data_IF_805910996796
#
_entry.id   IF_805910996796
#
_cell.length_a   1.000
_cell.length_b   1.000
_cell.length_c   1.000
_cell.angle_alpha   90.00
_cell.angle_beta   90.00
_cell.angle_gamma   90.00
#
_symmetry.space_group_name_H-M   'P 1'
#
loop_
_entity.id
_entity.type
_entity.pdbx_description
1 polymer ?
#
# COMPACT_ATOMS: atom_id res chain seq x y z
N UNK A 1 23.24 13.27 -10.19
CA UNK A 1 21.21 13.08 -9.80
C UNK A 1 21.12 13.48 -8.46
N UNK A 2 20.61 14.34 -7.72
CA UNK A 2 20.14 14.43 -6.19
C UNK A 2 19.92 12.99 -5.36
N UNK A 3 20.32 12.76 -4.51
CA UNK A 3 19.97 11.58 -4.10
C UNK A 3 18.06 11.34 -3.75
N UNK A 4 16.98 10.63 -4.22
CA UNK A 4 16.02 10.51 -3.78
C UNK A 4 15.45 10.87 -2.24
N UNK A 5 14.99 11.84 -1.92
CA UNK A 5 14.40 12.46 -0.42
C UNK A 5 13.45 11.43 0.12
N UNK A 6 13.87 11.58 1.43
CA UNK A 6 13.23 10.71 2.23
C UNK A 6 12.43 11.52 3.36
N UNK A 7 10.99 11.49 3.78
CA UNK A 7 10.18 12.37 4.85
C UNK A 7 9.61 11.68 5.47
N UNK A 8 9.92 11.64 6.82
CA UNK A 8 8.69 10.61 7.61
C UNK A 8 8.50 11.45 8.86
N UNK A 9 6.52 11.15 8.60
CA UNK A 9 6.60 12.36 10.03
C UNK A 9 5.59 11.32 10.79
N UNK A 10 6.25 11.85 11.94
CA UNK A 10 5.38 10.84 13.60
C UNK A 10 3.77 11.61 14.01
N UNK A 11 2.88 10.78 13.22
CA UNK A 11 1.33 11.72 13.49
C UNK A 11 0.74 10.35 12.55
N UNK A 12 -0.77 10.85 12.78
CA UNK A 12 -1.93 9.79 12.13
C UNK A 12 -1.82 9.89 11.00
N UNK A 13 -1.81 8.84 9.75
CA UNK A 13 -1.71 8.85 8.76
C UNK A 13 -2.89 9.32 8.02
N UNK A 14 -4.64 9.22 8.73
CA UNK A 14 -5.59 9.68 8.37
C UNK A 14 -6.10 11.24 8.68
N UNK A 15 -5.36 11.67 9.52
CA UNK A 15 -5.44 13.22 9.69
C UNK A 15 -4.86 13.85 8.92
N UNK A 16 -3.46 13.05 8.33
CA UNK A 16 -2.41 13.57 7.31
C UNK A 16 -2.99 13.80 5.83
N UNK A 17 -3.86 12.96 5.69
CA UNK A 17 -4.40 12.84 4.38
C UNK A 17 -5.33 13.94 4.39
N UNK A 18 -6.47 14.01 5.45
CA UNK A 18 -7.55 15.11 5.40
C UNK A 18 -6.70 16.53 5.79
N UNK A 19 -5.93 17.10 5.99
CA UNK A 19 -5.31 18.12 6.02
C UNK A 19 -4.14 18.53 5.24
N UNK A 20 -3.27 17.68 4.56
CA UNK A 20 -2.13 17.80 3.45
C UNK A 20 -3.01 17.59 1.78
N UNK A 21 -2.38 18.48 1.17
CA UNK A 21 -2.35 18.07 0.21
C UNK A 21 -1.37 17.27 -0.80
N UNK A 22 -1.37 16.27 -2.02
CA UNK A 22 0.21 15.78 -1.71
C UNK A 22 0.33 16.04 -3.19
N UNK A 23 1.98 15.95 -3.16
CA UNK A 23 2.62 16.20 -4.75
C UNK A 23 1.82 15.36 -5.70
N UNK A 24 1.71 16.93 -6.73
CA UNK A 24 0.80 16.21 -8.08
C UNK A 24 1.79 14.87 -8.84
N UNK A 25 2.81 14.74 -8.39
CA UNK A 25 3.58 13.31 -8.82
C UNK A 25 3.47 12.27 -8.01
N UNK A 26 2.87 12.78 -7.36
CA UNK A 26 2.57 11.65 -5.44
C UNK A 26 1.48 10.26 -6.17
N UNK A 27 2.05 9.14 -5.57
CA UNK A 27 1.24 7.96 -5.74
C UNK A 27 1.05 7.57 -3.96
N UNK A 28 -0.21 7.45 -3.98
CA UNK A 28 -0.45 6.59 -2.76
C UNK A 28 -0.33 4.92 -2.68
N UNK A 29 0.61 4.52 -2.10
CA UNK A 29 0.91 3.01 -1.97
C UNK A 29 0.93 2.88 0.21
N UNK A 30 -0.10 1.78 -0.03
CA UNK A 30 -0.29 1.76 1.78
C UNK A 30 -0.93 -0.39 1.94
N UNK A 31 -0.80 -0.23 3.14
CA UNK A 31 -1.41 -1.25 3.73
C UNK A 31 -1.83 -0.99 4.70
N UNK A 32 -3.76 -0.66 4.77
CA UNK A 32 -4.55 -0.40 5.85
C UNK A 32 -4.45 -1.23 7.17
N UNK A 33 -4.50 -0.72 8.41
CA UNK A 33 -3.99 -1.68 9.60
C UNK A 33 -5.31 -2.27 9.51
N UNK A 34 -5.37 -3.66 10.13
CA UNK A 34 -5.85 -4.76 10.78
C UNK A 34 -7.06 -4.02 12.18
N UNK A 35 -7.95 -4.92 11.82
CA UNK A 35 -8.69 -4.79 13.38
C UNK A 35 -8.13 -4.75 14.90
N UNK A 36 -7.33 -5.79 14.76
CA UNK A 36 -6.10 -5.99 15.70
C UNK A 36 -5.01 -5.13 15.66
N UNK A 37 -4.86 -4.07 14.89
CA UNK A 37 -3.99 -2.74 15.34
C UNK A 37 -4.81 -1.52 15.82
N UNK A 38 -6.19 -1.76 15.59
CA UNK A 38 -7.44 -0.39 16.07
C UNK A 38 -8.39 -1.38 17.16
N UNK A 39 -7.73 -1.64 18.45
CA UNK A 39 -8.21 -2.18 19.78
C UNK A 39 -9.61 -1.59 20.20
N UNK A 40 -9.32 -0.25 19.79
CA UNK A 40 -10.49 0.81 20.90
C UNK A 40 -11.75 0.55 19.90
N UNK A 41 -11.81 0.19 17.96
CA UNK A 41 -12.92 -0.30 17.35
C UNK A 41 -13.18 -1.19 17.48
N UNK A 42 -14.94 -1.51 17.80
CA UNK A 42 -15.33 -2.74 16.99
C UNK A 42 -15.61 -2.84 16.02
N UNK A 43 -15.84 -4.28 15.62
CA UNK A 43 -15.44 -4.82 14.41
C UNK A 43 -16.50 -4.16 13.27
N UNK A 44 -17.69 -3.61 13.32
CA UNK A 44 -18.35 -2.87 12.33
C UNK A 44 -17.91 -1.58 12.44
N UNK A 45 -17.16 -0.77 13.27
CA UNK A 45 -16.46 0.21 13.58
C UNK A 45 -15.15 0.80 12.56
N UNK A 46 -14.25 -0.73 12.88
CA UNK A 46 -13.07 -1.16 12.02
C UNK A 46 -13.56 -1.21 10.42
N UNK A 47 -14.67 -1.88 9.79
CA UNK A 47 -14.94 -2.38 8.38
C UNK A 47 -15.37 -1.02 8.41
N UNK A 48 -16.73 0.08 8.49
CA UNK A 48 -16.37 1.56 8.55
C UNK A 48 -15.05 2.16 8.37
N UNK A 49 -14.55 2.56 9.20
CA UNK A 49 -13.29 3.20 8.79
C UNK A 49 -12.27 2.82 8.21
N UNK A 50 -11.90 1.74 7.97
CA UNK A 50 -11.48 1.14 6.42
C UNK A 50 -11.53 1.09 5.15
N UNK A 51 -12.98 1.12 4.90
CA UNK A 51 -13.76 1.55 3.80
C UNK A 51 -13.75 2.74 3.82
N UNK A 52 -13.81 3.87 4.65
CA UNK A 52 -13.41 5.51 4.39
C UNK A 52 -11.77 6.08 4.27
N UNK A 53 -11.51 5.41 4.72
CA UNK A 53 -9.55 5.32 4.85
C UNK A 53 -9.25 5.22 3.74
N UNK A 54 -9.82 4.20 2.47
CA UNK A 54 -9.69 3.63 1.44
C UNK A 54 -10.54 4.57 0.34
N UNK A 55 -11.75 5.52 1.34
CA UNK A 55 -12.01 6.04 -0.07
C UNK A 55 -11.10 7.76 -0.09
N UNK A 56 -10.68 7.90 1.37
CA UNK A 56 -9.84 9.19 1.41
C UNK A 56 -8.62 9.15 1.29
N UNK A 57 -7.78 7.95 0.68
CA UNK A 57 -6.30 7.64 0.23
C UNK A 57 -6.80 7.64 -1.91
N UNK A 58 -7.77 7.78 -1.70
CA UNK A 58 -8.22 7.39 -3.25
C UNK A 58 -8.54 8.94 -3.31
N UNK A 59 -9.26 9.48 -3.22
CA UNK A 59 -9.38 10.93 -3.08
C UNK A 59 -8.70 12.06 -3.00
N UNK A 60 -7.20 11.75 -2.11
CA UNK A 60 -6.03 12.32 -1.89
C UNK A 60 -5.39 12.44 -2.77
N UNK A 61 -5.25 11.68 -3.76
CA UNK A 61 -4.23 11.20 -4.94
C UNK A 61 -4.56 12.08 -6.11
N UNK A 62 -3.84 12.65 -6.46
CA UNK A 62 -3.81 13.38 -7.88
C UNK A 62 -4.71 12.43 -8.74
N UNK A 63 -6.39 13.27 -9.91
CA UNK A 63 -7.15 12.54 -10.50
C UNK A 63 -6.04 11.73 -11.51
N UNK A 64 -5.13 12.17 -12.58
CA UNK A 64 -4.01 11.55 -13.00
C UNK A 64 -3.08 10.39 -12.00
N UNK A 65 -3.40 10.48 -11.03
CA UNK A 65 -2.42 9.33 -10.29
C UNK A 65 -2.77 8.25 -9.59
N UNK A 66 -2.38 7.36 -8.45
CA UNK A 66 -2.68 6.16 -8.91
C UNK A 66 -2.74 6.17 -7.31
N UNK A 67 -3.49 5.33 -6.73
CA UNK A 67 -3.44 4.59 -5.19
C UNK A 67 -3.30 2.92 -5.40
N UNK A 68 -2.40 2.73 -4.97
CA UNK A 68 -2.14 1.25 -4.70
C UNK A 68 -2.19 0.85 -3.27
N UNK A 69 -3.06 -0.70 -2.97
CA UNK A 69 -3.13 -0.91 -1.61
C UNK A 69 -2.97 -2.25 -2.07
N UNK A 70 -2.06 -2.82 -0.67
CA UNK A 70 -1.73 -4.05 -0.55
C UNK A 70 -2.27 -4.56 0.30
N UNK A 71 -3.30 -5.46 0.59
CA UNK A 71 -3.90 -6.01 1.88
C UNK A 71 -4.03 -7.94 2.03
N UNK A 72 -4.02 -8.18 3.32
CA UNK A 72 -3.78 -9.65 3.10
C UNK A 72 -5.28 -9.91 3.95
N UNK A 73 -6.38 -10.76 3.63
CA UNK A 73 -6.93 -10.68 4.29
C UNK A 73 -7.41 -11.73 5.67
N UNK A 74 -8.58 -11.57 6.46
CA UNK A 74 -8.37 -12.36 7.87
C UNK A 74 -9.47 -13.66 8.07
N UNK A 75 -9.30 -14.33 8.74
CA UNK A 75 -10.53 -15.31 8.91
C UNK A 75 -10.37 -14.96 10.19
N UNK A 76 -11.88 -14.54 10.84
CA UNK A 76 -12.74 -14.18 12.09
C UNK A 76 -13.70 -15.29 12.55
N UNK A 77 -13.87 -15.68 13.63
CA UNK A 77 -14.68 -16.69 13.95
C UNK A 77 -15.45 -17.75 12.91
N UNK A 78 -14.18 -18.10 12.41
CA UNK A 78 -14.80 -19.10 11.24
C UNK A 78 -15.24 -18.36 9.60
N UNK A 79 -15.29 -17.22 9.83
CA UNK A 79 -16.03 -16.54 8.42
C UNK A 79 -14.40 -15.57 8.08
N UNK A 80 -14.56 -15.18 6.43
CA UNK A 80 -13.83 -14.74 5.84
C UNK A 80 -13.98 -12.85 5.90
N UNK A 81 -12.94 -12.57 5.87
CA UNK A 81 -12.77 -11.09 5.54
C UNK A 81 -12.25 -10.66 4.72
N UNK A 82 -13.15 -10.27 3.59
CA UNK A 82 -12.17 -9.82 2.31
C UNK A 82 -11.73 -8.33 2.25
N UNK A 83 -10.51 -8.11 2.35
CA UNK A 83 -9.87 -6.92 2.57
C UNK A 83 -9.65 -5.97 1.68
N UNK A 84 -9.84 -7.09 0.21
CA UNK A 84 -9.40 -6.64 -1.61
C UNK A 84 -11.26 -5.69 -1.73
N UNK A 85 -12.06 -6.57 -1.29
CA UNK A 85 -13.47 -6.05 -1.79
C UNK A 85 -13.67 -4.92 -0.72
N UNK A 86 -13.35 -4.81 0.50
CA UNK A 86 -13.37 -3.81 1.52
C UNK A 86 -12.87 -2.31 1.05
N UNK A 87 -11.59 -2.03 -0.22
CA UNK A 87 -11.25 -1.23 -0.46
C UNK A 87 -11.19 -1.14 -1.77
N UNK A 88 -12.03 -2.05 -2.70
CA UNK A 88 -12.82 -1.37 -3.45
C UNK A 88 -13.88 -0.79 -3.42
N UNK A 89 -14.63 -1.57 -2.47
CA UNK A 89 -15.82 -0.43 -1.86
C UNK A 89 -15.31 1.15 -1.72
N UNK A 90 -14.45 1.46 -1.02
CA UNK A 90 -13.93 2.61 -0.71
C UNK A 90 -13.09 3.33 -1.85
N UNK A 91 -12.41 2.94 -2.96
CA UNK A 91 -12.30 3.07 -4.10
C UNK A 91 -13.53 3.95 -5.00
N UNK A 92 -14.22 3.03 -5.44
CA UNK A 92 -15.70 2.95 -6.05
C UNK A 92 -16.26 4.00 -5.40
N UNK A 93 -16.71 4.32 -4.44
CA UNK A 93 -17.20 5.83 -3.42
C UNK A 93 -16.38 7.34 -4.18
N UNK A 94 -14.81 6.88 -3.85
CA UNK A 94 -13.80 7.97 -4.61
C UNK A 94 -13.99 7.95 -6.03
N UNK A 95 -14.64 7.84 -6.99
CA UNK A 95 -14.73 7.42 -8.26
C UNK A 95 -13.57 6.93 -8.71
N UNK A 96 -13.09 6.07 -8.20
CA UNK A 96 -11.95 5.66 -8.64
C UNK A 96 -12.21 4.33 -9.71
N UNK A 97 -11.58 4.25 -11.05
CA UNK A 97 -11.49 2.63 -11.62
C UNK A 97 -10.23 1.59 -11.09
N UNK A 98 -10.45 0.85 -11.05
CA UNK A 98 -9.92 -0.54 -10.68
C UNK A 98 -8.88 -0.52 -12.39
N UNK A 99 -7.59 -0.32 -11.97
CA UNK A 99 -6.60 -0.70 -12.90
C UNK A 99 -6.04 -1.72 -12.81
N UNK A 100 -6.16 -2.56 -11.97
CA UNK A 100 -5.59 -3.67 -11.74
C UNK A 100 -5.72 -4.63 -10.29
N UNK A 101 -5.94 -5.97 -10.13
CA UNK A 101 -6.13 -6.80 -9.12
C UNK A 101 -5.29 -7.62 -9.59
N UNK A 102 -4.15 -7.63 -8.63
CA UNK A 102 -3.40 -8.95 -8.76
C UNK A 102 -3.03 -9.42 -7.51
N UNK A 103 -2.57 -11.15 -7.38
CA UNK A 103 -2.68 -11.55 -6.44
C UNK A 103 -0.93 -11.96 -5.87
N UNK A 104 -0.02 -11.87 -4.51
CA UNK A 104 1.18 -12.03 -4.41
C UNK A 104 1.22 -12.97 -3.65
N UNK A 105 1.60 -14.04 -3.67
CA UNK A 105 1.86 -15.54 -2.84
C UNK A 105 2.38 -14.84 -1.65
N UNK A 106 2.16 -15.48 -0.98
CA UNK A 106 2.82 -15.20 0.92
C UNK A 106 3.74 -16.95 0.92
N UNK A 107 2.46 -17.70 -0.18
CA UNK A 107 2.93 -19.19 0.65
C UNK A 107 3.06 -20.10 -0.78
N UNK A 108 3.95 -21.26 -1.16
CA UNK A 108 3.50 -21.42 -2.49
C UNK A 108 2.07 -21.76 -2.41
N UNK A 109 1.39 -22.35 -3.93
CA UNK A 109 0.07 -22.51 -4.13
C UNK A 109 -0.02 -24.05 -3.61
N UNK A 110 -0.78 -24.10 -3.11
CA UNK A 110 -1.58 -25.47 -2.02
C UNK A 110 -1.62 -25.32 -1.00
N UNK A 111 -0.42 -24.87 -0.62
CA UNK A 111 0.06 -24.29 1.00
C UNK A 111 -1.65 -23.94 1.74
N UNK A 112 -1.74 -24.51 2.85
CA UNK A 112 -3.12 -25.32 3.78
C UNK A 112 -2.25 -24.20 4.35
N UNK A 113 -3.13 -22.61 5.05
CA UNK A 113 -2.54 -21.65 6.04
C UNK A 113 -3.89 -21.73 7.07
N UNK A 114 -3.46 -21.53 8.33
CA UNK A 114 -4.75 -21.22 9.52
C UNK A 114 -4.44 -19.22 9.59
N UNK A 115 -5.68 -19.09 9.71
CA UNK A 115 -5.62 -16.99 10.14
C UNK A 115 -5.36 -16.32 8.97
N UNK A 116 -4.25 -16.22 7.88
CA UNK A 116 -3.97 -15.37 6.67
C UNK A 116 -4.36 -16.41 5.96
N UNK A 117 -4.41 -15.65 4.45
CA UNK A 117 -4.62 -16.72 3.32
C UNK A 117 -2.86 -16.59 2.92
N UNK A 118 -2.20 -18.09 2.18
CA UNK A 118 -1.26 -17.56 1.39
C UNK A 118 -0.78 -17.00 0.00
N UNK A 119 -1.87 -16.06 0.09
CA UNK A 119 -1.71 -14.36 -0.77
C UNK A 119 -1.87 -13.25 0.18
N UNK A 120 -1.99 -12.31 -0.63
CA UNK A 120 -2.42 -10.38 -0.48
C UNK A 120 -3.06 -10.12 -1.68
N UNK A 121 -3.92 -9.31 -1.61
CA UNK A 121 -3.88 -8.43 -3.26
C UNK A 121 -3.33 -7.17 -3.20
N UNK A 122 -3.05 -6.88 -4.28
CA UNK A 122 -2.09 -5.89 -4.98
C UNK A 122 -3.10 -5.32 -5.86
N UNK A 123 -3.80 -4.24 -5.26
CA UNK A 123 -5.12 -3.31 -6.03
C UNK A 123 -4.53 -1.53 -6.95
N UNK A 124 -4.49 -1.87 -7.67
CA UNK A 124 -4.26 -0.53 -8.31
C UNK A 124 -5.07 0.46 -8.51
N UNK A 125 -6.23 1.69 -8.16
CA UNK A 125 -6.76 2.58 -8.69
C UNK A 125 -6.50 4.35 -9.56
N UNK A 126 -6.79 4.76 -9.89
CA UNK A 126 -7.44 6.16 -10.26
C UNK A 126 -8.72 6.26 -10.72
N UNK A 127 -8.83 7.55 -10.69
CA UNK A 127 -9.85 8.35 -11.09
C UNK A 127 -9.98 8.71 -12.72
N UNK A 128 -8.79 9.15 -13.27
CA UNK A 128 -8.63 9.52 -14.44
C UNK A 128 -7.86 8.63 -15.20
N UNK A 129 -6.58 8.09 -14.87
CA UNK A 129 -5.66 7.45 -15.53
C UNK A 129 -5.81 6.19 -15.75
N UNK A 130 -5.64 5.62 -16.98
CA UNK A 130 -6.09 4.60 -17.56
C UNK A 130 -5.26 3.39 -18.05
N UNK A 131 -4.75 2.17 -17.95
CA UNK A 131 -4.31 1.07 -18.58
C UNK A 131 -4.05 1.16 -19.90
N UNK A 132 -3.00 0.87 -20.80
CA UNK A 132 -3.49 0.75 -22.13
C UNK A 132 -2.79 -1.23 -22.37
N UNK A 133 -3.37 -2.03 -23.14
CA UNK A 133 -3.33 -2.81 -23.33
C UNK A 133 -1.18 -3.51 -23.06
N UNK A 134 -0.03 -2.50 -23.80
CA UNK A 134 0.74 -2.35 -24.01
C UNK A 134 1.13 -2.52 -22.34
N UNK A 135 0.48 -1.53 -21.79
CA UNK A 135 1.20 -1.39 -19.90
C UNK A 135 0.66 -3.10 -18.92
N UNK A 136 0.54 -3.85 -19.52
CA UNK A 136 -0.34 -5.07 -18.93
C UNK A 136 1.25 -5.56 -18.26
N UNK A 137 0.56 -6.48 -17.50
CA UNK A 137 1.79 -7.37 -16.20
C UNK A 137 1.43 -8.20 -15.85
N UNK A 138 2.17 -9.30 -15.21
CA UNK A 138 1.99 -10.46 -14.61
C UNK A 138 0.74 -9.93 -13.67
N UNK A 139 -0.24 -11.19 -13.17
CA UNK A 139 -1.61 -10.99 -12.90
C UNK A 139 -1.02 -11.63 -11.23
N UNK A 140 0.39 -12.19 -11.18
CA UNK A 140 0.03 -13.23 -10.26
C UNK A 140 1.59 -13.09 -9.77
N UNK A 141 2.23 -12.51 -8.58
CA UNK A 141 3.08 -12.23 -8.28
C UNK A 141 3.75 -13.79 -7.66
N UNK A 142 4.63 -14.09 -7.65
CA UNK A 142 4.92 -16.07 -7.23
C UNK A 142 5.39 -15.60 -5.74
N UNK A 143 5.76 -14.58 -5.67
CA UNK A 143 6.60 -14.33 -4.11
C UNK A 143 6.23 -12.70 -4.26
N UNK A 144 6.24 -12.57 -2.49
CA UNK A 144 6.01 -11.37 -1.86
C UNK A 144 7.29 -10.19 -1.31
N UNK A 145 8.63 -11.34 -1.54
CA UNK A 145 10.02 -11.33 -0.83
C UNK A 145 9.82 -11.27 0.50
N UNK A 146 11.00 -10.20 1.26
CA UNK A 146 11.86 -10.61 2.27
C UNK A 146 10.78 -9.21 3.35
N UNK A 147 10.04 -9.63 4.17
CA UNK A 147 9.33 -8.66 5.21
C UNK A 147 10.53 -8.32 6.63
N UNK A 148 10.94 -6.87 6.27
CA UNK A 148 11.73 -6.39 7.31
C UNK A 148 11.14 -6.20 9.11
N UNK A 149 10.01 -6.78 8.93
CA UNK A 149 8.86 -6.60 10.08
C UNK A 149 7.57 -7.72 9.93
N UNK A 150 7.23 -8.25 10.29
CA UNK A 150 5.78 -9.54 10.81
C UNK A 150 4.77 -8.58 9.78
N UNK A 151 4.88 -7.65 9.83
CA UNK A 151 3.36 -6.81 9.34
C UNK A 151 3.81 -6.08 7.73
N UNK A 152 4.73 -5.91 7.77
CA UNK A 152 5.70 -5.04 6.10
C UNK A 152 4.87 -5.79 4.85
N UNK A 153 4.69 -4.98 4.08
CA UNK A 153 4.82 -5.25 2.60
C UNK A 153 6.11 -5.92 2.33
N UNK A 154 6.14 -7.22 1.42
CA UNK A 154 7.24 -7.85 1.11
C UNK A 154 8.32 -6.89 0.19
N UNK A 155 9.17 -7.32 0.15
CA UNK A 155 10.56 -6.24 -1.18
C UNK A 155 10.03 -6.39 -2.71
N UNK A 156 9.66 -7.87 -2.71
CA UNK A 156 9.05 -8.18 -4.28
C UNK A 156 7.84 -7.22 -4.40
N UNK A 157 6.75 -7.82 -3.18
CA UNK A 157 5.81 -6.57 -3.97
C UNK A 157 6.06 -4.96 -4.04
N UNK A 158 7.02 -4.62 -3.14
CA UNK A 158 7.16 -3.09 -3.04
C UNK A 158 7.84 -2.57 -4.26
N UNK A 159 9.01 -3.72 -4.32
CA UNK A 159 9.41 -3.58 -5.89
C UNK A 159 8.83 -3.54 -7.43
N UNK A 160 8.24 -4.53 -7.52
CA UNK A 160 7.40 -4.58 -8.54
C UNK A 160 5.81 -3.25 -8.55
N UNK A 161 5.15 -2.81 -6.93
CA UNK A 161 4.79 -1.70 -7.37
C UNK A 161 5.12 -0.16 -7.92
N UNK A 162 6.90 0.00 -7.62
CA UNK A 162 7.04 1.03 -7.93
C UNK A 162 7.76 0.96 -9.20
N UNK A 163 8.32 -0.37 -9.22
CA UNK A 163 8.83 -0.29 -11.00
C UNK A 163 7.17 -0.06 -12.11
N UNK A 164 5.96 -0.59 -11.39
CA UNK A 164 4.87 -0.30 -12.55
C UNK A 164 4.75 1.27 -12.19
N UNK A 165 4.91 1.82 -11.55
CA UNK A 165 4.52 3.22 -10.94
C UNK A 165 5.54 3.81 -11.96
N UNK A 166 7.21 3.69 -11.67
CA UNK A 166 8.32 4.63 -12.57
C UNK A 166 7.59 4.16 -14.24
N UNK A 167 7.66 2.72 -14.94
CA UNK A 167 7.64 2.18 -15.99
C UNK A 167 5.76 2.91 -16.79
N UNK A 168 4.66 3.17 -16.09
CA UNK A 168 3.46 3.25 -16.41
C UNK A 168 2.89 4.60 -16.10
N UNK A 169 3.42 5.35 -15.16
CA UNK A 169 3.38 6.60 -15.04
C UNK A 169 3.29 7.77 -14.60
N UNK A 170 3.11 9.20 -14.33
CA UNK A 170 4.05 10.09 -14.17
C UNK A 170 4.14 10.49 -12.63
N UNK A 171 4.26 9.06 -11.87
CA UNK A 171 4.38 9.44 -10.34
C UNK A 171 6.18 9.49 -9.90
N UNK A 172 6.57 9.94 -9.74
CA UNK A 172 7.82 9.94 -8.81
C UNK A 172 7.79 10.11 -7.61
N UNK A 173 6.66 10.44 -6.69
CA UNK A 173 6.67 9.93 -5.43
C UNK A 173 5.84 9.30 -5.02
N UNK A 174 6.11 8.57 -3.39
CA UNK A 174 5.44 7.69 -2.92
C UNK A 174 4.87 7.80 -1.69
N UNK A 175 4.47 7.97 -1.49
CA UNK A 175 3.52 8.58 0.18
C UNK A 175 2.49 7.05 0.41
N UNK A 176 3.39 6.60 1.76
CA UNK A 176 2.51 5.94 2.48
C UNK A 176 2.18 6.25 4.18
N UNK A 177 0.51 6.72 3.94
CA UNK A 177 0.74 7.30 5.40
C UNK A 177 0.43 5.97 6.35
N UNK A 178 0.40 4.69 6.47
CA UNK A 178 1.18 3.74 7.46
C UNK A 178 2.07 2.86 7.50
N UNK A 179 3.39 3.90 7.13
CA UNK A 179 4.08 3.17 6.30
C UNK A 179 5.02 2.64 7.85
N UNK A 180 4.53 1.85 8.55
CA UNK A 180 5.20 0.99 9.84
C UNK A 180 6.79 1.71 10.04
N UNK A 181 7.78 0.53 9.51
CA UNK A 181 9.42 0.80 9.81
C UNK A 181 9.84 1.47 8.09
N UNK A 182 8.81 1.23 7.53
CA UNK A 182 9.41 2.70 6.22
C UNK A 182 9.81 1.54 4.73
N UNK A 183 9.44 -0.61 4.95
CA UNK A 183 10.24 -0.80 3.63
C UNK A 183 9.45 -0.44 2.58
N UNK A 184 8.87 0.14 2.20
CA UNK A 184 8.35 0.50 1.08
C UNK A 184 9.02 1.77 0.55
N UNK A 185 9.13 2.52 1.48
CA UNK A 185 10.03 4.14 1.70
C UNK A 185 11.24 3.90 1.10
N UNK A 186 12.17 2.91 1.78
CA UNK A 186 13.28 2.21 1.62
C UNK A 186 13.44 2.08 -0.35
N UNK A 187 12.41 0.94 -0.50
CA UNK A 187 12.38 0.23 -1.86
C UNK A 187 12.52 1.33 -2.75
N UNK A 188 11.25 2.31 -2.85
CA UNK A 188 11.38 3.35 -3.10
C UNK A 188 12.52 4.44 -3.67
N UNK A 189 12.93 4.29 -2.67
CA UNK A 189 14.60 5.50 -2.88
C UNK A 189 15.60 4.48 -3.64
N UNK A 190 15.41 3.43 -3.42
CA UNK A 190 16.60 2.60 -4.02
C UNK A 190 16.23 2.38 -5.58
N UNK A 191 14.88 2.98 -6.09
CA UNK A 191 14.83 3.12 -7.34
C UNK A 191 14.67 4.52 -7.64
N UNK A 192 15.36 5.63 -6.89
CA UNK A 192 15.28 6.70 -7.53
C UNK A 192 13.85 7.81 -7.41
N UNK A 193 12.81 6.91 -6.66
CA UNK A 193 11.63 8.01 -6.23
C UNK A 193 11.56 8.73 -4.75
N UNK A 194 11.00 9.74 -4.52
CA UNK A 194 10.85 10.34 -3.27
C UNK A 194 9.97 9.54 -2.43
N UNK A 195 10.11 9.57 -1.44
CA UNK A 195 9.07 8.32 -0.66
C UNK A 195 8.83 9.94 0.59
N UNK A 196 7.22 9.57 0.97
CA UNK A 196 6.71 10.01 2.09
C UNK A 196 6.03 8.94 2.96
N UNK A 197 6.26 9.08 4.23
CA UNK A 197 5.87 7.99 4.94
C UNK A 197 5.38 8.82 6.38
N UNK A 198 3.97 8.51 6.62
CA UNK A 198 3.39 8.78 7.95
C UNK A 198 3.10 7.28 9.08
N UNK A 199 3.90 7.60 10.44
CA UNK A 199 3.75 6.58 11.38
C UNK A 199 3.10 7.01 12.62
N UNK A 200 1.72 6.14 13.24
CA UNK A 200 2.03 6.61 14.35
C UNK A 200 2.83 6.24 15.68
N UNK A 201 3.63 5.23 15.54
CA UNK A 201 4.40 5.05 16.59
C UNK A 201 5.94 5.86 16.30
N UNK A 202 6.61 7.02 17.00
CA UNK A 202 7.59 7.48 17.16
C UNK A 202 8.65 6.33 16.79
N UNK A 203 8.97 5.32 17.58
CA UNK A 203 9.50 4.01 17.80
C UNK A 203 9.64 3.47 15.94
N UNK A 204 8.93 3.18 15.51
CA UNK A 204 9.15 2.98 14.09
C UNK A 204 8.73 3.78 13.06
N UNK A 205 8.45 5.11 13.22
CA UNK A 205 8.95 6.42 12.62
C UNK A 205 10.42 6.35 12.34
N UNK A 206 11.09 6.38 13.32
CA UNK A 206 12.81 6.65 13.19
C UNK A 206 12.85 5.74 12.78
N UNK A 207 12.48 4.38 12.93
CA UNK A 207 13.38 3.71 12.40
C UNK A 207 12.71 3.90 10.70
N UNK A 208 11.66 4.17 10.23
CA UNK A 208 11.42 4.32 8.88
C UNK A 208 12.46 5.41 8.09
N UNK A 209 12.74 6.40 9.00
CA UNK A 209 13.90 7.40 8.52
C UNK A 209 15.29 7.13 8.02
N UNK A 210 15.82 5.96 8.81
CA UNK A 210 16.94 5.38 8.24
C UNK A 210 17.33 4.27 7.66
N UNK A 211 15.96 3.23 7.78
CA UNK A 211 15.87 2.01 6.96
C UNK A 211 16.56 1.52 5.41
N UNK A 212 17.70 1.44 4.90
CA UNK A 212 18.24 1.34 3.68
C UNK A 212 17.61 -0.09 3.37
N UNK A 213 17.30 -0.10 2.01
CA UNK A 213 17.28 -1.58 1.13
C UNK A 213 18.05 -1.40 0.08
N UNK A 214 18.92 -2.73 0.09
CA UNK A 214 19.79 -2.67 -1.17
C UNK A 214 18.91 -4.31 -1.31
N UNK A 215 18.66 -4.09 -3.17
CA UNK A 215 18.26 -5.21 -3.99
C UNK A 215 18.91 -6.15 -3.81
N UNK A 216 18.85 -7.16 -3.82
CA UNK A 216 19.81 -8.60 -3.94
C UNK A 216 19.57 -8.67 -5.32
N UNK A 217 21.47 -8.89 -6.00
CA UNK A 217 21.06 -9.02 -7.66
C UNK A 217 20.89 -10.65 -7.85
#
# INVERSE_FOLDING_TARGET
MTEPTRTVHHGDGVAFLEQNSLPADAAIVTSLPDSVELPRLQFDEWRSWFIRVAELACRATHPQGVTIFYQTDVKREGTWVDKGFLVQLGAERAGSATLFHKVVCRAPAGTITFGRPAYAHLLGFSREFRLTPAQSSADVLPQMGKMTWPRAMGSDACLATCRFLLAHTGCRTVVDPFCGVGTLLSVANSLGMAAIGIELSRKRAERARTLAFTPEE
#
